data_IF_649084703863
#
_entry.id   IF_649084703863
#
_cell.length_a   1.000
_cell.length_b   1.000
_cell.length_c   1.000
_cell.angle_alpha   90.00
_cell.angle_beta   90.00
_cell.angle_gamma   90.00
#
_symmetry.space_group_name_H-M   'P 1'
#
loop_
_entity.id
_entity.type
_entity.pdbx_description
1 polymer ?
#
# COMPACT_ATOMS: atom_id res chain seq x y z
N UNK A 1 9.93 -19.78 -9.04
CA UNK A 1 10.07 -18.87 -10.24
C UNK A 1 11.15 -18.26 -8.78
N UNK A 2 12.67 -17.93 -9.30
CA UNK A 2 13.57 -17.32 -8.40
C UNK A 2 12.88 -15.74 -8.08
N UNK A 3 12.21 -15.54 -7.27
CA UNK A 3 12.30 -13.88 -6.65
C UNK A 3 13.64 -13.37 -7.04
N UNK A 4 13.21 -11.99 -7.50
CA UNK A 4 14.38 -10.55 -7.43
C UNK A 4 15.36 -10.29 -6.03
N UNK A 5 16.39 -10.04 -6.50
CA UNK A 5 16.92 -10.18 -4.87
C UNK A 5 15.82 -9.06 -3.76
N UNK A 6 15.27 -8.39 -4.52
CA UNK A 6 14.46 -6.90 -3.64
C UNK A 6 13.56 -7.97 -2.80
N UNK A 7 12.96 -8.72 -3.49
CA UNK A 7 12.18 -9.72 -2.88
C UNK A 7 12.54 -10.87 -1.93
N UNK A 8 13.55 -10.76 -1.42
CA UNK A 8 14.51 -11.25 -0.26
C UNK A 8 13.92 -10.86 1.02
N UNK A 9 13.42 -9.85 1.27
CA UNK A 9 12.86 -8.69 2.22
C UNK A 9 11.27 -9.74 2.45
N UNK A 10 11.65 -10.45 3.64
CA UNK A 10 10.32 -11.23 4.07
C UNK A 10 9.01 -10.04 4.12
N UNK A 11 9.00 -8.92 4.69
CA UNK A 11 8.19 -7.99 4.93
C UNK A 11 7.72 -7.43 3.82
N UNK A 12 8.59 -7.04 2.66
CA UNK A 12 8.26 -6.75 1.25
C UNK A 12 7.37 -8.25 0.54
N UNK A 13 7.60 -9.60 1.09
CA UNK A 13 6.94 -10.38 0.56
C UNK A 13 5.28 -10.67 0.98
N UNK A 14 5.52 -10.76 2.72
CA UNK A 14 4.46 -10.55 3.16
C UNK A 14 3.08 -9.22 3.02
N UNK A 15 4.15 -8.06 2.73
CA UNK A 15 3.01 -6.71 1.98
C UNK A 15 2.34 -7.16 0.95
N UNK A 16 3.14 -7.80 -0.15
CA UNK A 16 2.41 -8.04 -1.44
C UNK A 16 1.70 -9.23 -1.48
N UNK A 17 1.81 -10.19 -0.27
CA UNK A 17 0.66 -11.51 -0.19
C UNK A 17 -0.83 -10.92 0.04
N UNK A 18 -0.78 -9.96 1.24
CA UNK A 18 -1.50 -9.34 1.78
C UNK A 18 -2.83 -8.70 0.86
N UNK A 19 -2.33 -8.37 -0.86
CA UNK A 19 -3.29 -8.26 -2.10
C UNK A 19 -3.14 -9.16 -2.89
N UNK A 20 -3.54 -10.43 -2.58
CA UNK A 20 -3.35 -11.97 -3.45
C UNK A 20 -4.85 -11.60 -4.02
N UNK A 21 -5.51 -11.65 -3.22
CA UNK A 21 -7.23 -12.48 -3.19
C UNK A 21 -7.54 -11.09 -3.85
N UNK A 22 -7.22 -10.04 -4.03
CA UNK A 22 -7.81 -8.91 -4.91
C UNK A 22 -7.61 -9.39 -6.63
N UNK A 23 -6.57 -10.37 -6.63
CA UNK A 23 -6.64 -10.20 -8.28
C UNK A 23 -6.42 -11.78 -8.83
N UNK A 24 -6.51 -11.80 -9.96
CA UNK A 24 -6.22 -13.08 -10.32
C UNK A 24 -4.69 -12.99 -10.69
N UNK A 25 -4.24 -14.59 -10.70
CA UNK A 25 -2.85 -14.82 -11.02
C UNK A 25 -2.06 -14.11 -11.72
N UNK A 26 -2.32 -13.61 -13.59
CA UNK A 26 -1.81 -13.16 -14.15
C UNK A 26 -2.11 -11.71 -13.83
N UNK A 27 -2.66 -11.12 -13.04
CA UNK A 27 -2.71 -9.27 -12.50
C UNK A 27 -2.12 -9.41 -11.71
N UNK A 28 -1.61 -10.39 -10.57
CA UNK A 28 -1.07 -10.22 -9.47
C UNK A 28 0.45 -10.14 -9.51
N UNK A 29 0.84 -11.06 -11.10
CA UNK A 29 1.71 -11.05 -11.60
C UNK A 29 2.34 -9.46 -11.84
N UNK A 30 1.36 -8.88 -12.56
CA UNK A 30 1.70 -7.70 -13.48
C UNK A 30 2.15 -6.44 -11.86
N UNK A 31 1.59 -6.51 -10.73
CA UNK A 31 1.31 -5.71 -9.83
C UNK A 31 2.30 -5.91 -8.99
N UNK A 32 2.95 -6.95 -8.66
CA UNK A 32 3.90 -7.45 -7.96
C UNK A 32 5.01 -6.41 -8.80
N UNK A 33 5.14 -6.91 -10.33
CA UNK A 33 6.33 -6.02 -11.33
C UNK A 33 6.54 -4.60 -11.40
N UNK A 34 4.66 -3.51 -11.28
CA UNK A 34 4.83 -2.54 -11.43
C UNK A 34 4.92 -1.82 -9.81
N UNK A 35 4.74 -2.71 -8.75
CA UNK A 35 5.21 -2.04 -7.15
C UNK A 35 6.65 -2.15 -7.04
N UNK A 36 6.92 -3.01 -7.48
CA UNK A 36 8.69 -3.59 -7.54
C UNK A 36 9.53 -2.47 -8.43
N UNK A 37 8.96 -2.12 -9.42
CA UNK A 37 9.05 -0.87 -10.43
C UNK A 37 9.66 0.25 -9.98
N UNK A 38 8.10 0.57 -8.98
CA UNK A 38 7.91 1.66 -8.39
C UNK A 38 9.47 2.04 -7.37
N UNK A 39 9.13 0.85 -6.56
CA UNK A 39 10.76 0.77 -5.57
C UNK A 39 11.75 1.64 -5.63
N UNK A 40 11.80 0.46 -7.03
CA UNK A 40 13.79 0.38 -7.39
C UNK A 40 13.91 1.46 -8.69
N UNK A 41 12.74 2.61 -9.39
CA UNK A 41 13.34 3.18 -10.01
C UNK A 41 13.58 4.65 -9.25
N UNK A 42 14.57 4.81 -9.80
CA UNK A 42 15.60 5.56 -9.04
C UNK A 42 15.64 6.88 -10.31
N UNK A 43 14.83 6.99 -11.34
CA UNK A 43 14.81 7.90 -12.19
C UNK A 43 13.39 7.91 -13.02
N UNK A 44 13.00 8.94 -13.70
CA UNK A 44 11.81 8.51 -14.61
C UNK A 44 10.74 7.37 -14.26
N UNK A 45 9.46 7.51 -13.77
CA UNK A 45 8.44 6.88 -13.78
C UNK A 45 7.74 6.49 -14.54
N UNK A 46 8.36 5.87 -15.88
CA UNK A 46 8.02 5.77 -17.06
C UNK A 46 7.33 4.08 -16.90
N UNK A 47 7.11 3.68 -18.06
CA UNK A 47 6.61 2.11 -18.12
C UNK A 47 8.23 1.65 -18.69
N UNK A 48 8.95 2.13 -19.13
CA UNK A 48 10.34 1.65 -19.54
C UNK A 48 10.93 2.00 -18.42
N UNK A 49 11.07 2.56 -17.87
CA UNK A 49 12.29 2.83 -16.66
C UNK A 49 11.18 1.88 -15.43
N UNK A 50 10.05 1.26 -15.53
CA UNK A 50 9.85 -0.02 -14.33
C UNK A 50 10.11 -1.13 -15.05
N UNK A 51 10.08 -1.41 -16.49
CA UNK A 51 10.85 -2.44 -17.39
C UNK A 51 12.18 -2.61 -16.62
N UNK A 52 12.90 -1.75 -16.82
CA UNK A 52 14.35 -1.85 -16.54
C UNK A 52 14.77 -1.99 -15.19
N UNK A 53 13.97 -1.67 -14.22
CA UNK A 53 14.54 -1.47 -12.58
C UNK A 53 14.13 -3.24 -12.42
N UNK A 54 13.18 -3.97 -12.61
CA UNK A 54 12.89 -5.27 -12.30
C UNK A 54 13.43 -6.31 -13.32
N UNK A 55 14.15 -7.43 -13.19
CA UNK A 55 15.24 -8.42 -13.45
C UNK A 55 13.78 -9.36 -13.78
N UNK A 56 13.39 -9.59 -14.96
CA UNK A 56 12.12 -10.34 -15.91
C UNK A 56 11.23 -9.93 -15.86
N UNK A 57 10.69 -8.25 -15.71
CA UNK A 57 10.04 -7.44 -15.57
C UNK A 57 9.03 -8.15 -16.95
N UNK A 58 7.83 -8.32 -17.55
CA UNK A 58 7.03 -8.65 -18.29
C UNK A 58 7.23 -7.57 -19.42
N UNK A 59 6.76 -7.69 -20.87
CA UNK A 59 6.62 -6.96 -22.14
C UNK A 59 6.35 -5.67 -21.69
N UNK A 60 6.32 -4.91 -22.61
CA UNK A 60 5.76 -3.18 -22.03
C UNK A 60 4.75 -2.65 -22.65
N UNK A 61 4.05 -3.92 -23.49
CA UNK A 61 2.67 -4.33 -24.27
C UNK A 61 2.04 -4.94 -22.89
N UNK A 62 2.69 -5.98 -22.11
CA UNK A 62 2.12 -6.43 -21.29
C UNK A 62 2.06 -5.06 -19.79
N UNK A 63 3.11 -4.54 -19.22
CA UNK A 63 2.62 -3.57 -18.16
C UNK A 63 1.06 -2.26 -18.78
N UNK A 64 1.20 -2.19 -19.50
CA UNK A 64 0.21 -1.39 -20.75
C UNK A 64 -0.88 -1.59 -20.54
N UNK A 65 -1.17 -2.84 -21.04
CA UNK A 65 -2.57 -3.15 -20.80
C UNK A 65 -2.39 -3.95 -19.55
N UNK A 66 -2.14 -3.90 -18.88
CA UNK A 66 -2.01 -3.90 -16.88
C UNK A 66 -2.42 -2.66 -16.40
N UNK A 67 -2.07 -1.76 -16.82
CA UNK A 67 -2.39 -0.04 -15.99
C UNK A 67 -3.52 0.63 -16.89
N UNK A 68 -4.13 0.14 -18.33
CA UNK A 68 -4.80 0.61 -18.70
C UNK A 68 -6.01 -0.14 -19.13
N UNK A 69 -5.87 -1.82 -19.20
CA UNK A 69 -7.18 -2.74 -19.91
C UNK A 69 -7.55 -3.56 -18.89
N UNK A 70 -6.35 -4.11 -18.12
CA UNK A 70 -6.92 -5.19 -16.87
C UNK A 70 -8.02 -5.06 -16.08
N UNK A 71 -8.85 -5.75 -15.96
CA UNK A 71 -10.12 -5.38 -15.07
C UNK A 71 -9.98 -5.67 -13.69
N UNK A 72 -9.10 -5.34 -12.75
CA UNK A 72 -8.84 -5.00 -11.76
C UNK A 72 -9.45 -4.02 -11.42
N UNK A 73 -9.80 -3.96 -9.91
CA UNK A 73 -10.80 -3.50 -9.47
C UNK A 73 -9.72 -2.61 -8.41
N UNK A 74 -9.73 -1.70 -8.80
CA UNK A 74 -9.03 -0.11 -8.05
C UNK A 74 -9.61 0.48 -6.69
N UNK A 75 -10.84 0.06 -6.44
CA UNK A 75 -11.43 0.61 -5.69
C UNK A 75 -11.34 -0.81 -4.42
N UNK A 76 -11.38 -2.16 -4.80
CA UNK A 76 -11.31 -2.89 -3.61
C UNK A 76 -9.99 -3.07 -3.34
N UNK A 77 -8.91 -2.98 -4.21
CA UNK A 77 -7.06 -2.35 -3.78
C UNK A 77 -6.91 -1.30 -2.87
N UNK A 78 -7.85 -0.38 -3.38
CA UNK A 78 -7.64 1.24 -2.43
C UNK A 78 -8.29 0.76 -0.99
N UNK A 79 -8.88 0.58 -1.14
CA UNK A 79 -10.10 -0.15 0.07
C UNK A 79 -8.93 -0.94 1.20
N UNK A 80 -8.85 -2.34 0.46
CA UNK A 80 -7.77 -3.41 1.17
C UNK A 80 -6.63 -2.47 1.59
N UNK A 81 -5.97 -1.54 0.82
CA UNK A 81 -4.97 -0.72 1.23
C UNK A 81 -4.98 -0.02 2.92
N UNK A 82 -6.39 0.81 2.62
CA UNK A 82 -6.65 1.50 3.75
C UNK A 82 -6.57 0.49 5.03
N UNK A 83 -7.76 -0.67 4.89
CA UNK A 83 -8.17 -0.85 6.17
C UNK A 83 -6.95 -1.64 6.78
N UNK A 84 -6.17 -1.97 6.27
CA UNK A 84 -4.41 -2.55 6.37
C UNK A 84 -3.43 -1.14 7.49
N UNK A 85 -3.42 -0.23 6.82
CA UNK A 85 -2.72 1.16 6.85
C UNK A 85 -3.53 1.29 8.34
N UNK A 86 -4.71 1.46 8.63
CA UNK A 86 -5.33 1.98 9.63
C UNK A 86 -5.51 1.10 10.89
N UNK A 87 -5.37 -0.26 10.50
CA UNK A 87 -5.28 -1.52 11.35
C UNK A 87 -3.61 -1.58 12.45
N UNK A 88 -2.79 -1.15 11.29
CA UNK A 88 -1.15 -0.78 11.85
C UNK A 88 -1.08 0.75 12.03
N UNK A 89 -1.60 1.63 12.23
CA UNK A 89 -1.48 2.91 12.51
C UNK A 89 -1.79 3.00 13.97
N UNK A 90 -3.52 2.32 14.19
CA UNK A 90 -4.25 2.18 15.42
C UNK A 90 -3.73 2.68 16.87
N UNK A 91 -2.55 1.87 16.98
CA UNK A 91 -1.48 1.53 17.89
C UNK A 91 -1.20 2.80 18.51
N UNK A 92 -0.38 3.72 17.15
CA UNK A 92 0.65 5.12 16.87
C UNK A 92 -0.95 6.17 17.02
N UNK A 93 -1.83 5.80 16.66
CA UNK A 93 -2.84 6.94 16.71
C UNK A 93 -3.35 7.31 18.34
N UNK A 94 -3.60 5.78 18.75
CA UNK A 94 -4.37 5.98 20.13
C UNK A 94 -3.02 6.83 21.38
N UNK A 95 -1.86 6.17 20.88
CA UNK A 95 -0.89 6.38 21.89
C UNK A 95 -0.63 7.99 21.80
N UNK A 96 -0.84 8.61 20.39
CA UNK A 96 -1.01 10.11 20.39
C UNK A 96 -2.24 10.78 20.67
N UNK A 97 -3.11 10.30 20.26
CA UNK A 97 -4.25 10.34 21.48
C UNK A 97 -4.25 10.82 23.01
N UNK A 98 -4.18 9.50 23.61
CA UNK A 98 -3.21 9.54 25.23
C UNK A 98 -2.71 10.59 25.70
N UNK A 99 -1.64 11.02 25.24
CA UNK A 99 -0.51 11.79 24.85
C UNK A 99 -1.61 13.05 25.31
N UNK A 100 -1.74 13.63 24.28
CA UNK A 100 -2.84 14.61 23.88
C UNK A 100 -3.66 14.75 25.16
N UNK A 101 -4.91 13.76 25.79
CA UNK A 101 -5.69 14.33 26.77
C UNK A 101 -4.71 14.44 28.07
N UNK A 102 -3.91 13.77 28.16
CA UNK A 102 -2.90 13.96 29.45
C UNK A 102 -2.66 15.41 29.14
N UNK A 103 -1.96 16.04 28.31
CA UNK A 103 -1.66 17.38 28.04
C UNK A 103 -2.53 18.53 28.11
N UNK A 104 -3.92 18.30 27.79
CA UNK A 104 -5.00 18.97 28.38
C UNK A 104 -5.49 19.29 29.26
N UNK A 105 -6.03 21.00 29.27
CA UNK A 105 -6.07 21.13 30.70
C UNK A 105 -7.34 20.90 30.91
N UNK A 106 -8.05 20.45 31.57
CA UNK A 106 -9.39 19.94 32.10
C UNK A 106 -9.81 21.70 31.97
N UNK A 107 -10.88 21.87 31.14
CA UNK A 107 -11.97 22.66 30.92
C UNK A 107 -12.79 22.70 31.98
N UNK A 108 -12.94 23.15 33.15
CA UNK A 108 -14.27 23.22 34.07
C UNK A 108 -15.49 23.39 33.29
N UNK A 109 -16.60 22.25 33.12
CA UNK A 109 -17.64 22.16 32.52
C UNK A 109 -18.61 23.55 32.50
N UNK A 110 -19.88 23.66 31.74
CA UNK A 110 -20.48 24.51 31.89
C UNK A 110 -21.43 24.29 32.53
N UNK A 111 -21.31 25.54 34.01
CA UNK A 111 -22.03 25.38 34.99
C UNK A 111 -23.62 24.63 34.63
N UNK A 112 -24.37 23.64 35.23
CA UNK A 112 -25.81 23.71 35.14
C UNK A 112 -26.73 24.82 35.77
N UNK A 113 -27.07 25.39 35.03
CA UNK A 113 -28.25 26.43 35.57
C UNK A 113 -29.19 25.53 36.49
N UNK A 114 -29.55 25.77 37.70
CA UNK A 114 -30.23 24.96 38.68
C UNK A 114 -31.39 25.42 37.80
N UNK A 115 -32.72 24.74 38.07
CA UNK A 115 -34.10 24.79 37.82
C UNK A 115 -34.78 24.83 38.77
#
# INVERSE_FOLDING_TARGET
MPLPIICTYERLQQYLTSYRDVFSKPQYKYFVIVLLGFIQCQGARTLSGLRHGVAEAGSLSGLSRFLARAPWDAEALAKLWQERFRTQMMPAVRAERTRQQEGQPKRRGRPKTPL
#
